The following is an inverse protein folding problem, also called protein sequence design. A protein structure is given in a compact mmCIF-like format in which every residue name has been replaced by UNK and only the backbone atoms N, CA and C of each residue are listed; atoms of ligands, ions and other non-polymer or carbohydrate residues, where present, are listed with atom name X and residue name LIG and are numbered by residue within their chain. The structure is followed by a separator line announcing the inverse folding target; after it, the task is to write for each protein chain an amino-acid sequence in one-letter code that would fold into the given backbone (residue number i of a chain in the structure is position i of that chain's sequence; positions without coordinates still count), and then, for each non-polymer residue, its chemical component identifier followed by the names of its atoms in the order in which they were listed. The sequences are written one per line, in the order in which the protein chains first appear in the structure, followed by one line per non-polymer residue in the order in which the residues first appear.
data_IF_946448898140
#
_entry.id   IF_946448898140
#
_cell.length_a   1.000
_cell.length_b   1.000
_cell.length_c   1.000
_cell.angle_alpha   90.00
_cell.angle_beta   90.00
_cell.angle_gamma   90.00
#
_symmetry.space_group_name_H-M   'P 1'
#
loop_
_entity.id
_entity.type
_entity.pdbx_description
1 polymer ?
#
# COMPACT_ATOMS: atom_id res chain seq x y z
N UNK A 1 13.08 18.05 19.80
CA UNK A 1 11.66 18.29 20.09
C UNK A 1 10.89 17.24 19.79
N UNK A 2 10.21 16.13 20.67
CA UNK A 2 9.25 15.42 20.19
C UNK A 2 8.11 16.13 19.78
N UNK A 3 7.42 15.31 18.85
CA UNK A 3 6.74 15.65 17.60
C UNK A 3 5.57 14.65 17.82
N UNK A 4 4.34 15.32 17.70
CA UNK A 4 3.11 14.27 18.12
C UNK A 4 1.41 14.52 17.70
N UNK A 5 0.68 13.54 17.33
CA UNK A 5 -0.11 13.87 16.93
C UNK A 5 -1.44 14.60 17.76
N UNK A 6 -1.16 14.75 19.08
CA UNK A 6 -1.84 15.46 19.67
C UNK A 6 -1.05 16.53 21.09
N UNK A 7 -1.08 17.71 21.08
CA UNK A 7 -0.54 18.46 22.25
C UNK A 7 -0.73 17.81 23.64
N UNK A 8 -1.91 17.61 23.60
CA UNK A 8 -2.90 17.44 24.86
C UNK A 8 -2.29 16.35 25.91
N UNK A 9 -1.67 15.10 24.63
CA UNK A 9 -0.64 13.64 25.46
C UNK A 9 0.56 14.34 26.18
N UNK A 10 1.15 15.00 26.08
CA UNK A 10 2.63 15.27 25.99
C UNK A 10 2.74 15.13 27.89
N UNK A 11 1.56 14.52 28.37
CA UNK A 11 1.99 13.77 30.22
C UNK A 11 2.79 12.93 30.33
N UNK A 12 3.09 12.56 29.25
CA UNK A 12 3.77 10.67 29.28
C UNK A 12 5.44 10.93 28.50
N UNK A 13 5.37 12.28 28.15
CA UNK A 13 7.15 12.26 27.33
C UNK A 13 8.19 12.52 28.25
N UNK A 14 9.08 11.72 28.91
CA UNK A 14 10.19 11.48 29.19
C UNK A 14 10.66 12.43 28.51
N UNK A 15 12.09 13.15 28.68
CA UNK A 15 12.64 13.41 27.59
C UNK A 15 13.22 12.85 26.43
N UNK A 16 12.61 13.09 24.96
CA UNK A 16 13.24 12.74 24.29
C UNK A 16 14.58 12.50 23.86
N UNK A 17 15.24 11.43 23.49
CA UNK A 17 16.49 11.97 23.01
C UNK A 17 17.30 11.99 21.99
N UNK A 18 18.73 11.57 21.52
CA UNK A 18 19.05 12.52 20.21
C UNK A 18 18.51 11.34 18.89
N UNK A 19 18.03 10.36 19.54
CA UNK A 19 17.18 9.11 18.39
C UNK A 19 15.73 8.99 18.09
N UNK A 20 14.95 9.71 18.98
CA UNK A 20 13.86 10.06 19.67
C UNK A 20 13.48 9.11 21.01
N UNK A 21 12.15 8.80 21.10
CA UNK A 21 11.34 8.06 22.49
C UNK A 21 10.62 7.19 22.49
N UNK A 22 11.30 5.76 22.49
CA UNK A 22 10.68 4.62 22.16
C UNK A 22 9.42 4.78 22.77
N UNK A 23 7.94 3.76 22.51
CA UNK A 23 6.72 3.76 22.71
C UNK A 23 6.05 4.83 23.32
N UNK A 24 6.52 5.94 22.81
CA UNK A 24 5.88 7.61 23.03
C UNK A 24 4.85 7.80 21.51
N UNK A 25 4.19 8.89 21.77
CA UNK A 25 3.74 9.18 20.79
C UNK A 25 4.28 10.39 19.58
N UNK A 26 5.92 10.14 19.97
CA UNK A 26 6.72 11.18 19.38
C UNK A 26 7.23 10.87 17.64
N UNK A 27 7.23 11.28 16.59
CA UNK A 27 7.69 10.91 15.38
C UNK A 27 9.08 10.78 15.54
N UNK A 28 10.18 10.36 14.41
CA UNK A 28 10.89 10.08 14.43
C UNK A 28 11.50 11.46 13.85
N UNK A 29 12.90 11.87 14.96
CA UNK A 29 13.81 12.55 14.39
C UNK A 29 14.79 11.98 12.95
N UNK A 30 14.84 13.26 12.38
CA UNK A 30 16.14 13.24 11.18
C UNK A 30 17.45 12.36 11.82
N UNK A 31 17.61 12.67 12.67
CA UNK A 31 18.67 11.66 13.35
C UNK A 31 19.20 10.14 13.14
N UNK A 32 18.02 9.87 13.80
CA UNK A 32 17.61 8.36 13.33
C UNK A 32 17.23 7.89 12.17
N UNK A 33 16.59 8.63 11.09
CA UNK A 33 16.51 8.16 9.73
C UNK A 33 17.87 8.42 9.32
N UNK A 34 19.00 9.04 9.41
CA UNK A 34 20.26 9.20 9.39
C UNK A 34 21.06 8.14 9.47
N UNK A 35 21.01 7.77 10.66
CA UNK A 35 21.62 6.50 11.45
C UNK A 35 20.87 5.16 10.70
N UNK A 36 19.82 4.78 10.65
CA UNK A 36 19.04 3.70 10.17
C UNK A 36 19.93 3.33 8.79
N UNK A 37 19.97 4.45 7.84
CA UNK A 37 20.43 4.96 6.56
C UNK A 37 21.87 4.36 6.46
N UNK A 38 22.28 5.27 7.05
CA UNK A 38 23.94 4.61 7.17
C UNK A 38 24.14 3.43 7.83
N UNK A 39 23.70 2.83 8.69
CA UNK A 39 23.87 1.13 8.95
C UNK A 39 23.14 0.03 8.06
N UNK A 40 21.90 0.40 7.41
CA UNK A 40 21.74 -0.28 6.25
C UNK A 40 22.73 -0.33 5.40
N UNK A 41 23.06 0.20 4.50
CA UNK A 41 24.16 0.95 3.71
C UNK A 41 25.55 -0.46 4.04
N UNK A 42 25.83 0.25 5.19
CA UNK A 42 26.79 -0.59 6.11
C UNK A 42 26.53 -2.52 6.00
N UNK A 43 25.36 -2.83 6.79
CA UNK A 43 24.63 -4.40 6.75
C UNK A 43 25.32 -4.87 5.12
N UNK A 44 24.34 -3.94 3.49
CA UNK A 44 24.31 -4.65 3.22
C UNK A 44 25.02 -4.63 1.83
N UNK A 45 26.77 -3.66 2.52
CA UNK A 45 27.18 -3.93 1.53
C UNK A 45 27.10 -2.75 0.44
N UNK A 46 26.08 -1.90 0.28
CA UNK A 46 25.68 -1.11 -0.59
C UNK A 46 25.33 -2.24 -1.68
N UNK A 47 24.97 -3.44 -1.70
CA UNK A 47 24.54 -4.48 -2.38
C UNK A 47 23.44 -4.88 -2.43
N UNK A 48 22.27 -3.76 -2.96
CA UNK A 48 21.08 -3.98 -2.87
C UNK A 48 20.42 -3.53 -4.56
N UNK A 49 19.85 -4.15 -5.04
CA UNK A 49 18.77 -4.01 -6.10
C UNK A 49 18.11 -3.27 -6.03
N UNK A 50 16.95 -2.71 -5.56
CA UNK A 50 15.96 -2.24 -5.38
C UNK A 50 15.64 -2.09 -4.03
N UNK A 51 15.00 -1.05 -3.41
CA UNK A 51 14.14 -0.46 -2.31
C UNK A 51 12.92 0.15 -2.42
N UNK A 52 11.83 -0.51 -1.26
CA UNK A 52 10.61 -0.58 -1.31
C UNK A 52 10.33 0.42 0.06
N UNK A 53 9.50 1.62 -0.53
CA UNK A 53 9.28 2.40 0.55
C UNK A 53 7.65 2.65 0.61
N UNK A 54 6.76 2.01 1.94
CA UNK A 54 5.71 2.03 1.64
C UNK A 54 4.82 3.00 2.13
N UNK A 55 5.75 4.19 2.21
CA UNK A 55 4.61 5.44 2.66
C UNK A 55 5.23 6.31 4.24
N UNK A 56 3.75 7.55 4.59
CA UNK A 56 4.45 7.78 5.61
C UNK A 56 5.30 8.54 5.98
N UNK A 57 5.91 9.18 5.19
CA UNK A 57 7.30 9.95 5.03
C UNK A 57 7.00 11.40 5.59
N UNK A 58 5.57 12.05 6.15
CA UNK A 58 5.65 13.01 6.34
C UNK A 58 5.49 13.05 7.97
N UNK A 59 5.96 13.53 8.72
CA UNK A 59 5.27 13.97 10.19
C UNK A 59 4.07 14.09 10.66
N UNK A 60 3.14 13.75 11.32
CA UNK A 60 2.04 14.14 11.61
C UNK A 60 1.58 15.28 11.99
N UNK A 61 2.23 15.89 12.42
CA UNK A 61 2.23 17.98 12.91
C UNK A 61 2.27 18.79 11.33
N UNK A 62 3.10 18.17 9.81
CA UNK A 62 3.53 18.76 9.27
C UNK A 62 2.69 19.16 8.31
N UNK A 63 2.95 20.16 7.36
CA UNK A 63 2.41 20.58 6.33
C UNK A 63 3.33 20.64 4.92
N UNK A 64 3.48 19.48 4.00
CA UNK A 64 4.15 19.06 2.91
C UNK A 64 5.73 19.45 2.61
N UNK A 65 6.37 20.53 3.96
CA UNK A 65 7.63 20.64 3.59
C UNK A 65 8.75 19.87 4.12
N UNK A 66 8.25 18.89 5.01
CA UNK A 66 9.17 18.17 5.77
C UNK A 66 9.28 16.64 5.07
N UNK A 67 9.10 16.66 3.91
CA UNK A 67 9.38 15.09 3.68
C UNK A 67 10.31 15.23 3.12
N UNK A 68 10.73 13.53 3.30
CA UNK A 68 12.23 12.71 3.11
C UNK A 68 12.72 12.92 2.02
N UNK A 69 13.47 13.52 1.46
CA UNK A 69 14.30 14.17 0.41
C UNK A 69 14.67 12.78 -0.24
N UNK A 70 13.94 11.79 -0.92
CA UNK A 70 14.39 11.26 -1.72
C UNK A 70 15.56 10.72 -2.07
N UNK A 71 16.56 12.15 -2.44
CA UNK A 71 17.42 12.50 -3.04
C UNK A 71 18.74 11.63 -2.09
N UNK A 72 18.41 11.39 -1.07
CA UNK A 72 19.43 10.96 -0.22
C UNK A 72 19.51 9.25 -0.16
N UNK A 73 18.92 8.30 -1.42
CA UNK A 73 18.73 6.95 -1.28
C UNK A 73 19.01 7.08 -2.90
N UNK A 74 19.55 7.91 -4.05
CA UNK A 74 20.22 8.46 -4.89
C UNK A 74 20.96 7.27 -5.73
N UNK A 75 20.85 6.01 -5.59
CA UNK A 75 21.53 5.22 -6.37
C UNK A 75 21.01 3.34 -6.88
N UNK A 76 20.11 3.64 -6.04
CA UNK A 76 19.02 2.39 -5.57
C UNK A 76 17.55 2.60 -6.51
N UNK A 77 16.74 1.82 -7.25
CA UNK A 77 15.64 1.82 -7.57
C UNK A 77 14.77 1.98 -6.58
N UNK A 78 13.87 2.95 -6.42
CA UNK A 78 13.01 2.92 -5.71
C UNK A 78 11.30 2.71 -6.12
N UNK A 79 10.66 1.93 -5.31
CA UNK A 79 9.40 1.65 -5.47
C UNK A 79 9.05 2.31 -4.20
N UNK A 80 8.34 3.44 -4.80
CA UNK A 80 7.44 4.49 -3.43
C UNK A 80 6.08 4.18 -3.34
N UNK A 81 5.53 4.20 -2.42
CA UNK A 81 3.91 4.29 -2.28
C UNK A 81 3.29 5.64 -1.20
N UNK A 82 2.65 5.90 -1.47
CA UNK A 82 1.80 7.05 -0.89
C UNK A 82 0.92 6.13 0.58
N UNK A 83 1.40 6.81 1.78
CA UNK A 83 0.46 6.79 2.75
C UNK A 83 -0.28 7.97 3.03
N UNK A 84 -1.18 7.47 4.48
CA UNK A 84 -2.11 8.32 4.56
C UNK A 84 -1.67 9.54 5.59
N UNK A 85 -0.72 9.44 6.24
CA UNK A 85 -0.36 10.92 6.84
C UNK A 85 0.61 11.27 5.26
N UNK A 86 1.08 11.12 4.11
CA UNK A 86 1.08 11.96 3.79
C UNK A 86 0.16 12.49 2.82
N UNK A 87 -0.78 12.47 2.73
CA UNK A 87 -2.12 13.51 2.08
C UNK A 87 -2.55 14.36 3.42
N UNK A 88 -2.86 15.63 2.93
CA UNK A 88 -3.70 17.00 3.07
C UNK A 88 -4.41 17.23 3.08
N UNK A 89 -5.86 17.01 3.54
CA UNK A 89 -6.56 16.75 4.96
C UNK A 89 -5.81 15.37 5.04
N UNK A 90 -5.31 14.70 6.18
CA UNK A 90 -5.14 13.47 6.30
C UNK A 90 -5.91 12.25 6.32
N UNK A 91 -5.03 11.46 5.86
CA UNK A 91 -6.55 10.23 5.18
C UNK A 91 -7.57 10.55 3.64
N UNK A 92 -7.70 12.13 3.26
CA UNK A 92 -8.24 12.51 2.22
C UNK A 92 -7.42 12.83 1.07
N UNK A 93 -7.92 11.88 0.44
CA UNK A 93 -7.64 11.64 -1.52
C UNK A 93 -8.27 11.92 -2.55
N UNK A 94 -9.11 12.10 -3.27
CA UNK A 94 -9.28 11.86 -4.12
C UNK A 94 -8.63 11.89 -5.58
N UNK A 95 -8.87 11.09 -7.08
CA UNK A 95 -8.63 11.26 -7.87
C UNK A 95 -8.31 12.77 -8.15
N UNK A 96 -7.70 13.05 -9.12
CA UNK A 96 -7.18 14.50 -10.33
C UNK A 96 -6.90 15.50 -8.41
N UNK A 97 -6.63 15.45 -7.98
CA UNK A 97 -5.92 16.32 -6.80
C UNK A 97 -4.98 16.85 -7.21
N UNK A 98 -5.14 18.29 -6.41
CA UNK A 98 -3.56 19.29 -6.96
C UNK A 98 -2.19 18.27 -5.94
N UNK A 99 -2.72 17.40 -5.10
CA UNK A 99 -1.79 17.20 -4.11
C UNK A 99 -0.92 15.73 -5.47
N UNK A 100 -1.55 14.93 -5.92
CA UNK A 100 -0.81 14.39 -6.70
C UNK A 100 -0.75 14.79 -7.75
N UNK A 101 -1.01 15.87 -8.43
CA UNK A 101 -0.14 16.68 -9.60
C UNK A 101 1.18 17.08 -8.92
N UNK A 102 1.36 18.05 -7.67
CA UNK A 102 2.44 18.35 -7.20
C UNK A 102 3.55 17.04 -7.11
N UNK A 103 3.34 15.98 -6.24
CA UNK A 103 3.79 14.48 -6.11
C UNK A 103 4.34 14.32 -7.55
N UNK A 104 3.60 14.12 -8.58
CA UNK A 104 4.35 13.34 -9.73
C UNK A 104 5.14 14.26 -10.22
N UNK A 105 5.39 15.87 -9.79
CA UNK A 105 6.60 15.96 -10.29
C UNK A 105 7.70 16.37 -9.31
N UNK A 106 7.85 15.70 -7.69
CA UNK A 106 8.51 15.51 -7.07
C UNK A 106 9.10 13.89 -7.32
N UNK A 107 8.32 13.20 -7.34
CA UNK A 107 8.39 11.62 -8.25
C UNK A 107 8.71 11.33 -9.21
N UNK A 108 8.79 12.65 -9.96
CA UNK A 108 9.33 12.08 -11.75
C UNK A 108 10.03 11.35 -12.02
N UNK A 109 10.98 11.13 -11.70
CA UNK A 109 12.44 10.55 -11.38
C UNK A 109 12.54 8.74 -11.50
N UNK A 110 11.19 8.73 -10.75
CA UNK A 110 10.90 7.23 -9.94
C UNK A 110 9.99 6.70 -10.85
N UNK A 111 8.83 7.50 -11.49
CA UNK A 111 8.24 6.96 -12.15
C UNK A 111 7.97 7.37 -14.23
N UNK A 112 7.43 5.75 -14.53
CA UNK A 112 7.73 5.89 -15.82
C UNK A 112 7.16 6.55 -16.40
N UNK A 113 7.71 7.56 -17.47
CA UNK A 113 7.19 8.82 -18.66
C UNK A 113 5.97 8.38 -18.89
N UNK A 114 5.97 7.73 -19.42
CA UNK A 114 4.41 6.65 -19.85
C UNK A 114 3.05 6.95 -18.85
N UNK A 115 3.65 6.34 -17.48
CA UNK A 115 2.76 6.53 -16.55
C UNK A 115 2.71 7.84 -15.76
N UNK A 116 3.41 8.68 -16.32
CA UNK A 116 3.59 9.87 -15.26
C UNK A 116 1.90 10.66 -15.06
N UNK A 117 1.11 10.58 -16.19
CA UNK A 117 -0.54 10.85 -16.32
C UNK A 117 -1.25 10.14 -15.24
N UNK A 118 -1.02 9.10 -15.07
CA UNK A 118 -1.84 8.36 -14.98
C UNK A 118 -1.61 8.50 -13.26
N UNK A 119 0.14 8.65 -12.55
CA UNK A 119 0.12 8.98 -11.27
C UNK A 119 -0.35 10.27 -10.94
N UNK A 120 -0.04 11.03 -11.90
CA UNK A 120 -0.76 12.51 -11.73
C UNK A 120 -2.37 12.91 -11.31
N UNK A 121 -2.99 11.77 -12.16
CA UNK A 121 -4.28 11.88 -11.87
C UNK A 121 -4.81 11.09 -10.71
N UNK A 122 -4.69 9.72 -10.43
CA UNK A 122 -4.72 9.01 -9.78
C UNK A 122 -3.73 8.31 -8.52
N UNK A 123 -2.20 8.78 -8.39
CA UNK A 123 -1.52 8.36 -7.30
C UNK A 123 -0.59 6.74 -7.70
N UNK A 124 -1.11 6.26 -8.30
CA UNK A 124 -0.40 4.89 -8.55
C UNK A 124 0.55 4.21 -9.68
N UNK A 125 1.71 3.64 -9.85
CA UNK A 125 2.41 3.60 -10.83
C UNK A 125 3.40 2.44 -10.51
N UNK A 126 3.73 0.86 -12.17
CA UNK A 126 4.16 0.26 -11.87
C UNK A 126 5.63 0.83 -12.41
N UNK A 127 6.61 -0.06 -12.57
CA UNK A 127 8.04 0.09 -13.11
C UNK A 127 9.15 -1.00 -12.77
N UNK A 128 9.67 -1.18 -13.89
CA UNK A 128 10.78 -2.18 -13.76
C UNK A 128 11.57 -2.30 -12.31
N UNK A 129 11.85 -3.31 -11.79
CA UNK A 129 12.98 -3.52 -10.58
C UNK A 129 14.21 -4.14 -10.98
N UNK A 130 13.92 -4.94 -11.64
CA UNK A 130 14.61 -6.18 -12.19
C UNK A 130 14.43 -6.05 -13.96
N UNK A 131 15.16 -6.86 -14.32
CA UNK A 131 14.08 -7.27 -16.04
C UNK A 131 13.19 -8.40 -16.08
N UNK A 132 13.18 -8.87 -15.17
CA UNK A 132 12.41 -9.92 -15.34
C UNK A 132 11.26 -9.11 -14.01
N UNK A 133 11.40 -8.49 -13.04
CA UNK A 133 10.30 -8.12 -12.21
C UNK A 133 9.70 -6.86 -11.83
N UNK A 134 8.60 -6.85 -12.39
CA UNK A 134 7.65 -5.42 -11.83
C UNK A 134 7.58 -5.28 -10.54
N UNK A 135 7.62 -3.87 -10.54
CA UNK A 135 7.16 -3.51 -8.75
C UNK A 135 6.06 -2.65 -9.24
N UNK A 136 4.43 -2.87 -8.32
CA UNK A 136 3.66 -1.89 -8.11
C UNK A 136 3.72 -0.99 -6.80
N UNK A 137 3.08 -0.16 -7.46
CA UNK A 137 2.85 1.07 -6.60
C UNK A 137 1.27 0.97 -6.45
N UNK A 138 0.54 0.38 -5.39
CA UNK A 138 -0.66 0.86 -5.26
C UNK A 138 -1.06 1.49 -4.50
N UNK A 139 -1.46 3.39 -4.65
CA UNK A 139 -2.13 3.70 -3.80
C UNK A 139 -3.40 3.55 -3.40
N UNK A 140 -2.63 2.78 -1.63
CA UNK A 140 -3.90 2.11 -0.99
C UNK A 140 -4.91 3.12 -0.38
N UNK A 141 -4.70 4.28 -0.33
CA UNK A 141 -5.82 5.54 0.10
C UNK A 141 -7.28 5.53 -0.78
N UNK A 142 -6.74 4.87 -2.13
CA UNK A 142 -8.38 4.73 -3.10
C UNK A 142 -9.27 3.44 -2.28
N UNK A 143 -8.38 2.78 -1.61
CA UNK A 143 -9.64 1.41 -1.00
C UNK A 143 -9.73 1.45 0.65
N UNK A 144 -9.19 2.76 1.31
CA UNK A 144 -9.25 3.17 2.67
C UNK A 144 -10.55 3.51 3.33
N UNK A 145 -10.94 2.75 4.46
CA UNK A 145 -12.54 3.14 4.97
C UNK A 145 -12.40 4.09 5.14
N UNK A 146 -11.43 5.06 5.59
CA UNK A 146 -10.73 6.87 6.29
C UNK A 146 -10.72 7.31 5.30
N UNK A 147 -10.56 7.45 4.05
CA UNK A 147 -10.65 8.15 2.91
C UNK A 147 -12.39 8.55 2.46
N UNK A 148 -12.41 10.01 2.90
CA UNK A 148 -14.00 9.62 2.95
C UNK A 148 -14.63 10.24 0.77
N UNK A 149 -13.20 10.51 -0.28
CA UNK A 149 -13.59 10.14 -1.55
C UNK A 149 -13.55 8.72 -2.13
N UNK A 150 -13.18 7.48 -1.38
CA UNK A 150 -12.99 6.26 -1.59
C UNK A 150 -14.23 5.74 -1.68
N UNK A 151 -15.11 4.77 -2.70
CA UNK A 151 -16.35 4.20 -2.48
C UNK A 151 -16.06 2.87 -2.70
N UNK A 152 -16.69 2.03 -2.83
CA UNK A 152 -16.85 0.30 -2.49
C UNK A 152 -16.74 -0.19 -4.20
N UNK A 153 -15.58 -1.08 -4.04
CA UNK A 153 -14.61 -1.14 -5.63
C UNK A 153 -15.78 -2.24 -6.12
N UNK A 154 -17.24 -2.59 -5.21
CA UNK A 154 -18.05 -3.51 -6.19
C UNK A 154 -19.24 -3.16 -6.44
N UNK A 155 -19.52 -2.09 -5.39
CA UNK A 155 -21.10 -1.47 -5.94
C UNK A 155 -20.96 0.20 -6.66
N UNK A 156 -19.61 0.78 -6.63
CA UNK A 156 -19.08 1.50 -7.46
C UNK A 156 -18.18 1.43 -8.38
N UNK A 157 -18.30 0.66 -9.40
CA UNK A 157 -17.44 0.00 -10.73
C UNK A 157 -16.89 1.11 -11.20
N UNK A 158 -17.37 2.48 -11.25
CA UNK A 158 -16.42 3.43 -11.65
C UNK A 158 -16.28 4.48 -10.34
N UNK A 159 -15.78 3.79 -9.19
CA UNK A 159 -15.67 4.84 -8.30
C UNK A 159 -13.65 4.79 -8.27
N UNK A 160 -13.11 5.18 -7.38
CA UNK A 160 -11.69 5.21 -7.23
C UNK A 160 -11.09 4.04 -7.26
N UNK A 161 -11.39 3.23 -6.46
CA UNK A 161 -10.92 1.77 -6.39
C UNK A 161 -11.18 1.03 -7.42
N UNK A 162 -12.12 0.81 -7.51
CA UNK A 162 -12.55 0.27 -8.67
C UNK A 162 -11.72 0.23 -10.53
N UNK A 163 -11.57 1.37 -10.51
CA UNK A 163 -10.56 1.66 -11.47
C UNK A 163 -9.24 1.66 -11.07
N UNK A 164 -8.82 1.62 -9.73
CA UNK A 164 -7.31 0.94 -9.41
C UNK A 164 -7.14 -0.29 -9.83
N UNK A 165 -8.22 -1.31 -9.48
CA UNK A 165 -7.86 -2.64 -9.28
C UNK A 165 -8.22 -2.80 -10.77
N UNK A 166 -9.17 -2.43 -11.90
CA UNK A 166 -8.99 -2.39 -13.14
C UNK A 166 -7.86 -2.52 -14.01
N UNK A 167 -7.07 -1.14 -13.68
CA UNK A 167 -5.85 -0.80 -13.80
C UNK A 167 -4.89 -1.96 -13.51
N UNK A 168 -5.12 -2.20 -12.31
CA UNK A 168 -3.53 -3.51 -12.30
C UNK A 168 -4.35 -4.43 -12.48
N UNK A 169 -5.41 -4.99 -13.21
CA UNK A 169 -5.52 -6.14 -13.32
C UNK A 169 -5.16 -6.28 -15.13
N UNK A 170 -5.75 -5.33 -16.10
CA UNK A 170 -5.57 -5.19 -17.77
C UNK A 170 -4.38 -4.64 -18.08
N UNK A 171 -3.62 -3.72 -17.35
CA UNK A 171 -2.32 -2.89 -17.78
C UNK A 171 -1.42 -3.35 -17.20
N UNK A 172 -1.16 -4.12 -15.81
CA UNK A 172 0.29 -4.55 -15.12
C UNK A 172 -0.01 -6.16 -15.58
N UNK A 173 -1.28 -6.81 -14.63
CA UNK A 173 -0.96 -8.30 -14.13
C UNK A 173 -0.96 -9.40 -15.58
N UNK A 174 -1.83 -8.87 -16.54
CA UNK A 174 -1.92 -9.42 -17.67
C UNK A 174 -1.08 -9.61 -18.94
N UNK A 175 -0.56 -7.87 -19.01
CA UNK A 175 0.99 -7.80 -19.50
C UNK A 175 2.22 -8.43 -18.84
N UNK A 176 2.47 -8.39 -17.43
CA UNK A 176 3.81 -9.63 -16.64
C UNK A 176 3.45 -10.64 -17.00
N UNK A 177 2.20 -11.48 -17.10
CA UNK A 177 1.38 -12.47 -17.22
C UNK A 177 2.13 -12.69 -18.99
N UNK A 178 1.96 -12.04 -19.73
CA UNK A 178 1.85 -12.53 -20.84
C UNK A 178 3.82 -12.29 -21.46
N UNK A 179 4.24 -11.36 -20.70
CA UNK A 179 5.99 -11.33 -21.11
C UNK A 179 6.74 -12.01 -20.37
N UNK A 180 6.00 -13.09 -19.35
CA UNK A 180 6.49 -14.30 -18.01
C UNK A 180 7.24 -13.13 -17.03
N UNK A 181 7.08 -11.84 -16.50
CA UNK A 181 7.31 -10.95 -15.78
C UNK A 181 6.66 -11.82 -14.42
N UNK A 182 7.31 -11.71 -12.80
CA UNK A 182 6.83 -11.16 -12.07
C UNK A 182 6.20 -10.03 -11.29
N UNK A 183 5.58 -10.25 -10.56
CA UNK A 183 5.23 -8.84 -9.78
C UNK A 183 5.22 -8.66 -8.47
N UNK A 184 5.91 -7.20 -7.84
CA UNK A 184 5.64 -7.47 -6.58
C UNK A 184 4.73 -6.21 -6.47
N UNK A 185 3.76 -6.38 -5.54
CA UNK A 185 2.94 -5.14 -4.99
C UNK A 185 3.49 -4.50 -3.75
N UNK A 186 3.72 -3.23 -3.53
CA UNK A 186 3.95 -2.47 -2.65
C UNK A 186 2.51 -1.63 -2.57
N UNK A 187 2.14 -1.05 -1.09
CA UNK A 187 1.31 0.44 -0.67
C UNK A 187 1.27 0.02 1.07
N UNK A 188 0.60 1.20 1.15
CA UNK A 188 1.04 1.73 2.63
C UNK A 188 -0.14 1.00 3.17
N UNK A 189 -1.38 1.28 3.65
CA UNK A 189 -2.49 0.80 4.23
C UNK A 189 -2.83 -0.55 3.81
N UNK A 190 -2.94 -1.74 4.79
CA UNK A 190 -2.72 -3.01 4.16
C UNK A 190 -4.20 -3.37 4.10
N UNK A 191 -3.91 -4.33 3.22
CA UNK A 191 -5.28 -5.18 2.93
C UNK A 191 -6.27 -6.33 3.85
N UNK A 192 -6.86 -5.55 4.69
CA UNK A 192 -7.32 -5.93 5.87
C UNK A 192 -9.02 -5.38 6.21
N UNK A 193 -9.80 -6.30 6.66
CA UNK A 193 -11.34 -5.85 6.91
C UNK A 193 -11.50 -4.37 7.59
N UNK A 194 -10.86 -4.33 8.65
CA UNK A 194 -10.60 -3.29 9.73
C UNK A 194 -10.34 -1.90 8.98
N UNK A 195 -9.61 -1.89 7.59
CA UNK A 195 -8.71 -0.81 7.03
C UNK A 195 -9.25 -0.53 5.62
N UNK A 196 -9.82 -1.53 4.99
CA UNK A 196 -10.34 -1.44 3.51
C UNK A 196 -11.89 -1.19 3.18
N UNK A 197 -12.15 -0.76 2.46
CA UNK A 197 -13.84 -1.05 2.30
C UNK A 197 -14.23 -2.96 1.44
N UNK A 198 -15.23 -3.12 1.76
CA UNK A 198 -15.18 -4.62 1.93
C UNK A 198 -15.23 -5.17 0.51
N UNK A 199 -15.99 -4.35 -0.42
CA UNK A 199 -15.98 -4.85 -1.56
C UNK A 199 -14.57 -4.70 -2.16
N UNK A 200 -13.54 -3.78 -1.88
CA UNK A 200 -12.45 -3.26 -2.42
C UNK A 200 -11.34 -4.86 -1.99
N UNK A 201 -11.50 -4.84 -0.53
CA UNK A 201 -10.78 -6.01 0.14
C UNK A 201 -11.31 -7.56 -0.66
N UNK A 202 -12.01 -7.90 -0.68
CA UNK A 202 -12.59 -8.97 -1.62
C UNK A 202 -11.99 -8.70 -2.74
N UNK A 203 -12.61 -8.23 -3.91
CA UNK A 203 -11.48 -8.08 -4.99
C UNK A 203 -10.40 -8.05 -5.30
N UNK A 204 -9.26 -7.39 -4.84
CA UNK A 204 -8.07 -7.42 -4.62
C UNK A 204 -7.86 -8.87 -4.00
N UNK A 205 -8.57 -9.10 -3.01
CA UNK A 205 -8.50 -10.53 -2.42
C UNK A 205 -8.50 -11.95 -3.80
N UNK A 206 -9.58 -11.69 -4.56
CA UNK A 206 -9.68 -12.76 -5.93
C UNK A 206 -8.86 -12.58 -6.77
N UNK A 207 -8.16 -11.17 -7.31
CA UNK A 207 -7.80 -10.60 -7.96
C UNK A 207 -6.00 -11.49 -7.54
N UNK A 208 -5.68 -10.90 -6.67
CA UNK A 208 -4.47 -12.01 -6.10
C UNK A 208 -4.51 -13.69 -6.35
N UNK A 209 -5.36 -13.69 -5.67
CA UNK A 209 -5.76 -15.43 -6.19
C UNK A 209 -5.42 -15.65 -7.80
N UNK A 210 -6.34 -14.88 -8.11
CA UNK A 210 -6.69 -15.44 -9.88
C UNK A 210 -4.98 -15.15 -10.87
N UNK A 211 -4.42 -14.56 -9.92
CA UNK A 211 -2.58 -13.67 -10.21
C UNK A 211 -1.73 -14.51 -9.51
N UNK A 212 -1.58 -15.61 -9.12
CA UNK A 212 -0.69 -15.77 -7.93
C UNK A 212 0.25 -16.76 -8.76
N UNK A 213 0.19 -17.16 -10.16
CA UNK A 213 1.10 -17.71 -10.64
C UNK A 213 2.00 -16.10 -10.74
N UNK A 214 1.58 -15.19 -11.20
CA UNK A 214 2.20 -13.71 -11.67
C UNK A 214 2.74 -12.68 -10.28
N UNK A 215 2.22 -12.98 -9.42
CA UNK A 215 2.41 -12.23 -7.83
C UNK A 215 3.29 -13.02 -6.95
N UNK A 216 4.13 -12.45 -6.92
CA UNK A 216 5.17 -12.77 -5.65
C UNK A 216 5.19 -12.61 -4.48
N UNK A 217 4.21 -11.20 -4.35
CA UNK A 217 4.97 -10.97 -2.65
C UNK A 217 4.18 -9.64 -2.63
N UNK A 218 3.41 -9.30 -1.52
CA UNK A 218 2.75 -8.06 -1.11
C UNK A 218 3.64 -7.38 -0.26
N UNK A 219 4.00 -5.53 0.03
CA UNK A 219 4.89 -5.51 1.11
C UNK A 219 3.81 -4.03 1.42
N UNK A 220 3.19 -4.04 2.51
CA UNK A 220 2.66 -2.66 2.89
C UNK A 220 3.01 -2.35 4.26
N UNK A 221 2.82 -1.42 4.64
CA UNK A 221 3.31 -0.39 6.23
C UNK A 221 2.00 -0.32 7.14
N UNK A 222 1.43 0.83 7.50
CA UNK A 222 0.78 1.27 8.35
C UNK A 222 0.75 1.23 9.71
N UNK A 223 0.53 0.11 10.02
CA UNK A 223 0.15 -0.89 11.08
C UNK A 223 1.42 -0.41 12.59
N UNK A 224 2.45 -0.39 11.93
CA UNK A 224 3.87 -0.07 12.70
C UNK A 224 4.14 -1.49 13.69
N UNK A 225 3.64 -2.58 13.03
CA UNK A 225 4.17 -4.15 13.68
C UNK A 225 4.16 -5.02 12.96
N UNK A 226 5.46 -5.96 12.99
CA UNK A 226 5.86 -7.09 12.34
C UNK A 226 4.72 -8.00 12.22
N UNK A 227 4.24 -8.16 11.41
CA UNK A 227 2.93 -9.00 10.96
C UNK A 227 2.71 -9.58 9.46
N UNK A 228 1.73 -10.39 9.74
CA UNK A 228 1.49 -10.79 8.41
C UNK A 228 0.17 -10.82 8.48
N UNK A 229 -0.72 -10.46 6.96
CA UNK A 229 -2.35 -10.58 6.52
C UNK A 229 -2.67 -11.63 5.46
N UNK A 230 -3.27 -12.49 5.96
CA UNK A 230 -3.86 -13.94 4.77
C UNK A 230 -4.92 -13.15 3.92
N UNK A 231 -4.56 -13.15 2.63
CA UNK A 231 -6.04 -12.59 1.79
C UNK A 231 -7.04 -14.48 1.57
N UNK A 232 -8.55 -13.83 1.82
CA UNK A 232 -9.30 -14.82 1.65
C UNK A 232 -9.87 -14.30 0.49
N UNK A 233 -9.81 -15.08 -0.66
CA UNK A 233 -10.63 -14.72 -1.84
C UNK A 233 -11.73 -15.07 -1.75
N UNK A 234 -12.60 -15.68 -1.56
CA UNK A 234 -14.10 -16.09 -0.33
C UNK A 234 -14.80 -14.95 -0.60
N UNK A 235 -16.03 -14.90 -0.93
CA UNK A 235 -17.07 -13.85 -0.81
C UNK A 235 -17.27 -13.78 0.96
N UNK A 236 -17.58 -12.48 0.99
CA UNK A 236 -18.07 -12.56 2.96
C UNK A 236 -19.38 -12.96 3.03
N UNK A 237 -19.75 -13.28 4.60
CA UNK A 237 -20.83 -14.43 4.54
C UNK A 237 -22.40 -14.09 4.43
N UNK A 238 -22.29 -12.52 4.27
CA UNK A 238 -23.45 -12.29 4.05
C UNK A 238 -23.95 -12.17 2.45
N UNK A 239 -22.36 -12.28 1.44
CA UNK A 239 -23.30 -12.38 0.23
C UNK A 239 -22.27 -14.20 -0.31
N UNK A 240 -22.17 -15.05 0.65
CA UNK A 240 -22.31 -16.68 0.34
C UNK A 240 -23.50 -16.99 -0.07
N UNK A 241 -23.36 -17.67 -1.19
CA UNK A 241 -24.71 -18.75 -1.61
C UNK A 241 -25.06 -19.48 -0.23
N UNK A 242 -26.19 -19.90 -0.16
CA UNK A 242 -26.31 -20.64 1.16
C UNK A 242 -26.14 -22.02 0.34
N UNK A 243 -25.83 -22.60 2.10
CA UNK A 243 -24.81 -23.86 1.73
C UNK A 243 -26.20 -24.95 1.22
N UNK A 244 -25.57 -25.56 -0.11
CA UNK A 244 -26.04 -26.34 -0.65
C UNK A 244 -26.23 -27.45 -0.15
N UNK A 245 -27.68 -28.13 0.60
CA UNK A 245 -27.57 -29.27 1.05
C UNK A 245 -27.58 -30.53 0.53
N UNK A 246 -26.60 -31.08 0.06
CA UNK A 246 -26.32 -32.60 -0.74
C UNK A 246 -27.65 -33.26 0.84
N UNK A 247 -28.49 -33.56 0.35
CA UNK A 247 -29.16 -34.92 0.76
C UNK A 247 -28.60 -35.99 0.48
N UNK A 248 -27.56 -37.13 0.86
CA UNK A 248 -27.07 -38.12 0.94
C UNK A 248 -28.26 -38.81 0.72
N UNK A 249 -29.46 -39.06 0.20
CA UNK A 249 -30.12 -40.43 0.35
C UNK A 249 -28.91 -41.88 0.13
N UNK A 250 -29.25 -42.19 1.65
CA UNK A 250 -28.75 -43.64 1.44
C UNK A 250 -29.39 -44.20 1.27
N UNK A 251 -29.98 -44.92 0.03
CA UNK A 251 -30.88 -45.78 -0.32
C UNK A 251 -30.33 -46.98 1.03
N UNK A 252 -31.28 -47.33 1.88
CA UNK A 252 -31.10 -48.70 2.98
C UNK A 252 -32.09 -49.62 1.66
N UNK A 253 -30.95 -50.50 1.10
CA UNK A 253 -31.48 -51.71 0.26
C UNK A 253 -31.75 -52.72 1.37
N UNK A 254 -32.97 -52.64 1.99
CA UNK A 254 -33.45 -54.05 3.18
C UNK A 254 -34.29 -54.63 1.87
N UNK A 255 -33.39 -56.10 1.26
CA UNK A 255 -34.03 -57.08 0.70
C UNK A 255 -33.30 -58.43 1.56
N UNK A 256 -34.25 -59.62 2.31
CA UNK A 256 -34.07 -60.58 2.33
C UNK A 256 -35.25 -60.96 0.88
#
# INVERSE_FOLDING_TARGET
ACHAFNSTSMTQAGSAGQFGAPLTFCDSPPALLNLTLSNTRRITNDNVDFIVVTGDLARHDSNLRDRIDSSRMARTPLLLSLGNNDVYPHNSLAPHSPFLSAMAKVWSAHIPRDQLSTFRSFGWFARPLTPKLTGVSLNTIAFFSSNPNATDCVLDPHGYGARHLDWLEHRVLQQAKRVGHKVLISGHVPPHPNAWLAGCLHAFAKLASQYEDVIIGHLFGHVNLDHFVFLDPSPPPSQAPPPQSFSIMMRSDNSP
#
